data_IF_145921454082
#
_entry.id   IF_145921454082
#
_cell.length_a   1.000
_cell.length_b   1.000
_cell.length_c   1.000
_cell.angle_alpha   90.00
_cell.angle_beta   90.00
_cell.angle_gamma   90.00
#
_symmetry.space_group_name_H-M   'P 1'
#
loop_
_entity.id
_entity.type
_entity.pdbx_description
1 polymer ?
#
# COMPACT_ATOMS: atom_id res chain seq x y z
N UNK A 1 -7.72 -11.59 -11.67
CA UNK A 1 -7.02 -10.51 -10.35
C UNK A 1 -6.65 -11.13 -9.46
N UNK A 2 -5.87 -10.95 -7.92
CA UNK A 2 -5.53 -11.60 -6.66
C UNK A 2 -5.97 -10.32 -5.84
N UNK A 3 -6.75 -10.37 -5.24
CA UNK A 3 -6.78 -9.40 -4.14
C UNK A 3 -6.53 -9.72 -2.99
N UNK A 4 -5.97 -9.18 -1.94
CA UNK A 4 -5.61 -9.41 -0.45
C UNK A 4 -6.92 -8.60 0.42
N UNK A 5 -7.68 -9.61 0.74
CA UNK A 5 -8.47 -9.29 1.87
C UNK A 5 -8.17 -8.96 3.40
N UNK A 6 -7.52 -7.95 3.52
CA UNK A 6 -7.01 -7.51 5.13
C UNK A 6 -8.17 -6.99 6.41
N UNK A 7 -8.44 -8.05 7.58
CA UNK A 7 -9.24 -7.84 8.11
C UNK A 7 -8.50 -6.87 9.34
N UNK A 8 -9.70 -6.47 10.23
CA UNK A 8 -9.30 -5.57 10.65
C UNK A 8 -8.94 -5.88 12.37
N UNK A 9 -8.33 -4.62 13.12
CA UNK A 9 -8.25 -4.82 14.14
C UNK A 9 -7.95 -3.75 14.97
N UNK A 10 -8.03 -3.71 16.31
CA UNK A 10 -8.37 -2.46 16.99
C UNK A 10 -6.93 -1.97 17.08
N UNK A 11 -5.81 -2.85 17.70
CA UNK A 11 -4.21 -2.54 17.96
C UNK A 11 -3.88 -2.23 16.82
N UNK A 12 -2.88 -1.89 16.51
CA UNK A 12 -1.65 -1.70 15.39
C UNK A 12 -0.66 -2.63 15.04
N UNK A 13 0.00 -3.12 16.67
CA UNK A 13 0.60 -4.47 16.74
C UNK A 13 -0.40 -6.10 16.38
N UNK A 14 -1.47 -5.80 17.03
CA UNK A 14 -2.19 -6.95 16.45
C UNK A 14 -1.92 -7.66 15.32
N UNK A 15 -1.85 -9.31 15.59
CA UNK A 15 -1.77 -10.19 14.40
C UNK A 15 -2.28 -9.56 13.33
N UNK A 16 -1.68 -9.45 11.77
CA UNK A 16 -2.12 -9.43 10.65
C UNK A 16 -2.60 -10.68 10.16
N UNK A 17 -4.00 -10.56 9.96
CA UNK A 17 -5.15 -10.97 9.52
C UNK A 17 -5.36 -11.30 7.24
N UNK A 18 -5.23 -12.03 6.93
CA UNK A 18 -5.56 -11.16 5.81
C UNK A 18 -6.14 -12.84 4.79
N UNK A 19 -6.83 -13.05 4.21
CA UNK A 19 -7.49 -14.33 2.52
C UNK A 19 -6.93 -13.05 1.57
N UNK A 20 -6.48 -14.40 0.54
CA UNK A 20 -6.21 -13.61 -0.74
C UNK A 20 -7.65 -14.33 -1.26
N UNK A 21 -8.53 -13.24 -2.34
CA UNK A 21 -9.75 -13.52 -3.08
C UNK A 21 -9.18 -13.49 -4.56
N UNK A 22 -9.82 -14.44 -5.24
CA UNK A 22 -9.58 -14.52 -6.61
C UNK A 22 -10.99 -14.03 -7.36
N UNK A 23 -10.74 -12.53 -7.96
CA UNK A 23 -11.82 -11.92 -8.84
C UNK A 23 -11.59 -11.78 -10.05
N UNK A 24 -12.30 -11.34 -11.09
CA UNK A 24 -12.28 -10.88 -12.45
C UNK A 24 -12.42 -9.51 -12.59
N UNK A 25 -11.41 -8.37 -13.08
CA UNK A 25 -11.66 -6.94 -13.40
C UNK A 25 -12.56 -6.79 -14.03
N UNK A 26 -13.26 -7.58 -15.00
CA UNK A 26 -14.44 -7.53 -16.18
C UNK A 26 -16.09 -7.71 -14.89
N UNK A 27 -16.03 -8.13 -13.94
CA UNK A 27 -17.15 -8.08 -12.41
C UNK A 27 -16.90 -6.75 -12.03
N UNK A 28 -15.88 -5.60 -12.13
CA UNK A 28 -16.14 -4.38 -11.38
C UNK A 28 -15.99 -4.44 -9.90
N UNK A 29 -14.75 -5.18 -9.50
CA UNK A 29 -14.63 -5.49 -7.99
C UNK A 29 -14.28 -4.77 -7.14
N UNK A 30 -14.74 -4.13 -6.20
CA UNK A 30 -14.50 -3.22 -4.95
C UNK A 30 -13.16 -3.06 -3.93
N UNK A 31 -12.17 -2.43 -4.91
CA UNK A 31 -11.11 -2.49 -4.35
C UNK A 31 -9.92 -1.10 -4.14
N UNK A 32 -8.93 -1.17 -3.64
CA UNK A 32 -8.02 -0.29 -3.78
C UNK A 32 -6.39 -0.82 -3.48
N UNK A 33 -5.65 -0.12 -4.65
CA UNK A 33 -4.52 -0.52 -4.81
C UNK A 33 -3.64 0.59 -4.38
N UNK A 34 -2.41 -0.45 -3.80
CA UNK A 34 -1.87 -0.21 -2.89
C UNK A 34 -0.34 0.49 -3.51
N UNK A 35 -0.07 1.85 -4.03
CA UNK A 35 1.43 1.86 -4.55
C UNK A 35 2.61 2.56 -3.19
N UNK A 36 3.30 1.72 -2.98
CA UNK A 36 4.81 1.39 -2.06
C UNK A 36 5.82 1.18 -2.28
N UNK A 37 7.10 1.76 -1.24
CA UNK A 37 8.56 1.46 -2.04
C UNK A 37 8.63 -0.52 -1.48
N UNK A 38 9.57 -0.58 -2.65
CA UNK A 38 9.51 -2.52 -1.94
C UNK A 38 10.61 -2.36 -0.56
N UNK A 39 11.34 -1.86 -0.41
CA UNK A 39 12.65 -1.46 0.62
C UNK A 39 13.25 -2.80 0.62
N UNK A 40 13.74 -3.36 1.83
CA UNK A 40 14.55 -4.64 1.49
C UNK A 40 13.77 -5.73 0.98
N UNK A 41 13.97 -6.35 0.54
CA UNK A 41 13.28 -7.52 -0.19
C UNK A 41 13.36 -9.16 0.89
N UNK A 42 14.27 -8.85 1.73
CA UNK A 42 13.48 -10.01 2.66
C UNK A 42 12.62 -10.11 3.11
N UNK A 43 11.80 -10.88 2.31
CA UNK A 43 10.79 -11.61 3.19
C UNK A 43 10.41 -12.19 4.30
N UNK A 44 10.40 -11.53 5.46
CA UNK A 44 11.09 -11.56 6.80
C UNK A 44 10.07 -11.95 8.10
N UNK A 45 8.99 -10.83 7.28
CA UNK A 45 7.49 -10.27 8.18
C UNK A 45 6.22 -11.71 7.85
N UNK A 46 5.78 -12.15 9.05
CA UNK A 46 4.58 -12.92 8.91
C UNK A 46 3.44 -12.76 8.70
N UNK A 47 2.47 -12.55 7.43
CA UNK A 47 1.22 -12.62 7.74
C UNK A 47 0.22 -13.76 7.87
N UNK A 48 -0.58 -13.90 8.99
CA UNK A 48 -1.82 -14.81 8.92
C UNK A 48 -2.46 -15.45 7.83
N UNK A 49 -2.16 -16.37 7.37
CA UNK A 49 -3.05 -16.63 5.93
C UNK A 49 -4.63 -17.92 6.73
N UNK A 50 -5.24 -18.19 6.19
CA UNK A 50 -6.55 -19.03 6.24
C UNK A 50 -5.79 -20.28 6.49
N UNK A 51 -5.10 -20.58 5.78
CA UNK A 51 -3.59 -21.81 5.97
C UNK A 51 -2.29 -21.34 6.24
N UNK A 52 -1.65 -20.96 7.09
CA UNK A 52 -0.25 -20.61 7.85
C UNK A 52 -0.40 -19.36 7.32
N UNK A 53 0.79 -19.33 6.99
CA UNK A 53 1.64 -17.90 6.61
C UNK A 53 1.98 -17.26 5.34
N UNK A 54 1.58 -16.56 5.38
CA UNK A 54 2.49 -15.53 3.62
C UNK A 54 3.67 -14.59 4.30
N UNK A 55 4.73 -14.76 4.31
CA UNK A 55 5.80 -14.21 4.71
C UNK A 55 6.40 -12.56 3.37
N UNK A 56 5.93 -11.68 3.73
CA UNK A 56 6.12 -10.37 3.27
C UNK A 56 7.60 -9.49 3.45
N UNK A 57 7.78 -8.64 2.69
CA UNK A 57 8.86 -7.25 3.22
C UNK A 57 8.43 -6.84 4.36
N UNK A 58 9.65 -6.37 5.11
CA UNK A 58 8.87 -4.83 6.58
C UNK A 58 8.04 -4.10 5.70
N UNK A 59 8.65 -3.61 4.76
CA UNK A 59 8.10 -2.24 4.57
C UNK A 59 6.19 -2.28 3.80
N UNK A 60 5.96 -3.98 3.54
CA UNK A 60 4.49 -4.29 3.13
C UNK A 60 4.19 -4.48 4.43
N UNK A 61 4.45 -5.18 5.52
CA UNK A 61 3.90 -5.43 6.54
C UNK A 61 3.35 -4.21 7.44
N UNK A 62 4.43 -3.37 7.32
CA UNK A 62 3.68 -1.85 7.81
C UNK A 62 2.87 -1.47 6.95
N UNK A 63 2.82 -1.16 5.86
CA UNK A 63 2.10 -0.64 4.95
C UNK A 63 1.02 -1.49 5.44
N UNK A 64 0.46 -2.57 5.55
CA UNK A 64 -0.72 -3.54 5.82
C UNK A 64 -1.10 -3.07 7.47
N UNK A 65 -0.18 -2.71 8.38
CA UNK A 65 -0.72 -2.39 9.50
C UNK A 65 -1.06 -0.99 9.84
N UNK A 66 -0.63 -0.45 9.03
CA UNK A 66 -0.76 0.85 9.07
C UNK A 66 -2.78 1.51 7.82
N UNK A 67 -2.74 0.40 6.85
CA UNK A 67 -3.77 0.33 6.49
C UNK A 67 -4.76 -0.41 7.11
N UNK A 68 -4.84 -1.04 8.28
CA UNK A 68 -5.59 -2.04 8.38
C UNK A 68 -6.93 -0.82 9.71
N UNK A 69 -8.26 -1.01 9.10
CA UNK A 69 -9.35 -0.14 10.34
C UNK A 69 -9.46 -0.84 11.22
N UNK A 70 -9.62 -0.37 11.88
CA UNK A 70 -10.46 -1.10 13.34
C UNK A 70 -11.36 -2.16 13.46
N UNK A 71 -12.46 -1.57 12.61
CA UNK A 71 -13.78 -2.77 12.83
C UNK A 71 -14.35 -2.98 11.29
N UNK A 72 -13.55 -2.63 10.15
CA UNK A 72 -13.74 -2.81 8.56
C UNK A 72 -12.68 -3.78 8.45
N UNK A 73 -13.06 -4.93 7.03
CA UNK A 73 -12.36 -5.50 5.83
C UNK A 73 -11.72 -4.25 5.00
N UNK A 74 -10.74 -4.49 4.26
CA UNK A 74 -10.82 -4.14 3.32
C UNK A 74 -10.16 -4.85 2.52
N UNK A 75 -10.20 -4.76 1.15
CA UNK A 75 -9.95 -5.25 0.09
C UNK A 75 -8.86 -4.67 -1.04
N UNK A 76 -7.50 -4.92 -0.85
CA UNK A 76 -6.28 -4.71 -1.16
C UNK A 76 -5.65 -5.09 -2.59
N UNK A 77 -4.95 -4.18 -3.47
CA UNK A 77 -4.84 -4.93 -4.66
C UNK A 77 -2.59 -4.41 -3.87
N UNK A 78 -1.87 -5.35 -3.64
CA UNK A 78 -0.78 -5.33 -3.28
C UNK A 78 0.25 -6.06 -4.18
N UNK A 79 0.94 -5.50 -5.67
CA UNK A 79 1.28 -6.38 -6.49
C UNK A 79 2.74 -7.45 -6.21
N UNK A 80 3.43 -7.57 -4.93
CA UNK A 80 4.37 -8.36 -4.10
C UNK A 80 3.35 -9.24 -3.45
N UNK A 81 2.15 -9.03 -3.26
CA UNK A 81 1.29 -10.25 -3.05
C UNK A 81 0.07 -11.32 -3.81
N UNK A 82 -0.15 -9.76 -4.57
CA UNK A 82 -1.38 -10.02 -5.35
C UNK A 82 -0.68 -10.73 -6.91
N UNK A 83 0.62 -10.85 -7.21
CA UNK A 83 1.53 -11.32 -8.13
C UNK A 83 2.07 -11.90 -7.66
N UNK A 84 2.73 -13.39 -8.00
CA UNK A 84 3.20 -14.54 -7.97
C UNK A 84 4.69 -14.03 -8.68
N UNK A 85 5.70 -13.87 -7.60
CA UNK A 85 6.65 -13.34 -7.70
C UNK A 85 7.87 -13.97 -8.19
N UNK A 86 7.10 -15.54 -7.99
CA UNK A 86 8.06 -16.66 -8.32
C UNK A 86 7.75 -17.71 -9.61
N UNK A 87 6.54 -17.16 -10.46
CA UNK A 87 6.08 -17.00 -11.44
C UNK A 87 6.34 -16.00 -12.92
N UNK A 88 7.28 -16.26 -13.61
CA UNK A 88 7.59 -15.71 -14.93
C UNK A 88 6.53 -15.80 -15.61
N UNK A 89 5.29 -16.47 -15.49
CA UNK A 89 4.25 -16.81 -16.67
C UNK A 89 3.33 -15.96 -15.86
N UNK A 90 3.30 -16.14 -14.69
CA UNK A 90 2.31 -14.86 -13.96
C UNK A 90 2.28 -13.61 -13.83
N UNK A 91 3.78 -13.06 -13.38
CA UNK A 91 4.41 -11.40 -14.06
C UNK A 91 3.85 -11.28 -15.02
N UNK A 92 4.33 -12.09 -16.20
CA UNK A 92 4.16 -11.44 -18.02
C UNK A 92 2.35 -11.29 -18.16
N UNK A 93 1.61 -12.62 -17.16
CA UNK A 93 -0.06 -11.88 -16.93
C UNK A 93 -0.43 -10.80 -16.57
N UNK A 94 0.49 -10.50 -15.12
CA UNK A 94 -0.35 -9.75 -14.49
C UNK A 94 0.40 -8.28 -14.69
N UNK A 95 1.44 -8.38 -15.20
CA UNK A 95 1.98 -6.73 -15.34
C UNK A 95 1.73 -5.77 -16.52
N UNK A 96 1.19 -6.56 -17.74
CA UNK A 96 0.46 -5.84 -18.69
C UNK A 96 -1.46 -5.13 -18.15
N UNK A 97 -1.40 -6.11 -17.13
CA UNK A 97 -3.13 -5.82 -16.66
C UNK A 97 -2.39 -4.82 -15.17
N UNK A 98 -1.39 -4.10 -15.02
CA UNK A 98 -1.29 -3.26 -14.20
C UNK A 98 -1.97 -1.66 -14.20
N UNK A 99 -1.44 -1.47 -15.43
CA UNK A 99 -2.69 0.11 -15.90
C UNK A 99 -4.34 0.02 -15.52
N UNK A 100 -4.46 -1.25 -16.18
CA UNK A 100 -6.09 -1.23 -15.80
C UNK A 100 -6.12 -2.10 -14.52
N UNK A 101 -5.97 -2.52 -13.52
CA UNK A 101 -6.01 -2.22 -12.09
C UNK A 101 -5.66 -1.57 -11.44
N UNK A 102 -5.06 -0.45 -11.64
CA UNK A 102 -4.84 0.85 -11.00
C UNK A 102 -6.37 2.02 -11.11
N UNK A 103 -6.30 1.62 -13.12
CA UNK A 103 -7.35 2.36 -13.11
C UNK A 103 -8.36 1.90 -13.37
N UNK A 104 -8.65 0.55 -12.14
CA UNK A 104 -10.04 0.75 -12.02
C UNK A 104 -10.37 0.06 -10.66
N UNK A 105 -9.06 0.51 -9.63
CA UNK A 105 -9.07 0.47 -8.20
C UNK A 105 -10.19 1.41 -7.80
N UNK A 106 -11.02 1.68 -6.59
CA UNK A 106 -11.97 2.83 -5.96
C UNK A 106 -10.92 4.02 -6.03
N UNK A 107 -9.71 3.98 -5.57
CA UNK A 107 -8.63 4.54 -4.94
C UNK A 107 -7.28 4.20 -4.66
N UNK A 108 -6.19 4.83 -5.29
CA UNK A 108 -5.21 4.14 -5.42
C UNK A 108 -4.34 4.74 -3.98
N UNK A 109 -3.74 4.29 -2.95
CA UNK A 109 -3.37 4.28 -1.72
C UNK A 109 -1.69 4.50 -1.63
N UNK A 110 -0.81 5.47 -1.71
CA UNK A 110 0.85 5.73 -1.95
C UNK A 110 0.96 5.80 -0.13
N UNK A 111 1.37 4.70 0.24
CA UNK A 111 2.42 4.79 1.12
C UNK A 111 3.81 4.68 1.09
N UNK A 112 3.77 6.09 2.20
CA UNK A 112 5.58 6.25 2.16
C UNK A 112 6.37 6.12 3.27
N UNK A 113 5.92 5.32 4.04
CA UNK A 113 6.57 4.58 5.11
C UNK A 113 5.71 5.64 6.46
N UNK A 114 6.07 4.67 7.69
CA UNK A 114 5.11 4.77 9.00
C UNK A 114 5.82 6.78 9.24
N UNK A 115 4.95 6.97 9.51
CA UNK A 115 5.21 8.67 10.79
C UNK A 115 6.22 8.73 11.34
N UNK A 116 7.26 8.88 11.00
CA UNK A 116 8.29 9.16 12.05
C UNK A 116 7.99 10.12 12.85
N UNK A 117 8.47 9.94 14.54
CA UNK A 117 8.16 11.40 15.53
C UNK A 117 9.30 12.54 14.97
N UNK A 118 10.61 12.43 14.14
CA UNK A 118 11.46 13.49 13.50
C UNK A 118 10.56 14.18 12.55
N UNK A 119 9.56 13.88 11.59
CA UNK A 119 8.81 14.53 10.91
C UNK A 119 8.06 15.41 11.25
N UNK A 120 8.22 16.68 11.60
CA UNK A 120 7.40 17.87 12.09
C UNK A 120 6.66 18.30 10.97
N UNK A 121 6.35 17.64 9.64
CA UNK A 121 5.76 17.55 8.68
C UNK A 121 4.41 16.52 8.89
N UNK A 122 2.97 16.93 8.63
CA UNK A 122 1.81 16.51 8.79
C UNK A 122 1.55 16.65 7.19
N UNK A 123 1.73 15.50 6.45
CA UNK A 123 1.34 14.98 5.21
C UNK A 123 -0.07 15.84 4.93
N UNK A 124 -1.08 15.89 5.74
CA UNK A 124 -2.46 16.14 5.79
C UNK A 124 -2.34 17.69 5.41
N UNK A 125 -1.60 18.50 5.77
CA UNK A 125 -1.24 19.84 5.67
C UNK A 125 -0.93 20.34 4.58
N UNK A 126 0.05 19.80 4.16
CA UNK A 126 0.62 19.51 2.64
C UNK A 126 -0.10 19.51 1.44
N UNK A 127 -1.31 18.72 1.63
CA UNK A 127 -2.27 18.04 0.57
C UNK A 127 -3.11 19.01 0.55
N UNK A 128 -3.83 19.46 1.94
CA UNK A 128 -4.84 21.10 1.77
C UNK A 128 -3.77 21.81 1.34
N UNK A 129 -2.85 21.94 1.45
CA UNK A 129 -2.06 22.97 0.93
C UNK A 129 -1.84 23.13 -0.71
N UNK A 130 -1.54 22.45 -1.17
CA UNK A 130 -1.66 21.81 -2.38
C UNK A 130 -3.14 22.15 -3.08
N UNK A 131 -4.35 21.79 -2.25
CA UNK A 131 -6.10 21.97 -2.65
C UNK A 131 -6.44 23.07 -2.69
N UNK A 132 -5.49 23.85 -1.51
CA UNK A 132 -6.23 25.73 -1.37
C UNK A 132 -4.88 26.92 -2.26
N UNK A 133 -5.19 27.65 -2.68
CA UNK A 133 -4.24 28.45 -2.97
C UNK A 133 -4.07 29.50 -1.70
N UNK A 134 -4.92 29.22 -1.05
CA UNK A 134 -4.48 30.24 0.56
C UNK A 134 -3.93 29.57 2.02
N UNK A 135 -3.55 28.29 1.74
CA UNK A 135 -2.61 27.42 2.97
C UNK A 135 -1.72 28.12 3.63
N UNK A 136 -1.31 27.87 5.08
CA UNK A 136 -0.27 29.01 5.60
C UNK A 136 0.74 28.25 4.87
N UNK A 137 1.61 29.32 5.26
CA UNK A 137 3.49 29.16 4.11
C UNK A 137 3.62 28.01 5.15
N UNK A 138 4.15 27.30 4.15
CA UNK A 138 5.03 25.60 4.60
C UNK A 138 6.58 26.31 5.16
N UNK A 139 7.35 25.73 5.60
CA UNK A 139 8.35 25.78 5.78
C UNK A 139 9.18 24.63 4.44
N UNK A 140 10.31 25.21 3.88
CA UNK A 140 10.34 24.98 2.76
C UNK A 140 11.09 23.68 3.05
N UNK A 141 11.89 23.55 4.28
CA UNK A 141 12.48 22.29 4.93
C UNK A 141 12.04 20.69 5.29
N UNK A 142 10.75 21.23 5.37
CA UNK A 142 9.78 20.50 6.26
C UNK A 142 9.25 19.63 4.80
N UNK A 143 9.31 20.43 3.47
CA UNK A 143 8.99 19.58 2.49
C UNK A 143 9.79 18.81 1.69
N UNK A 144 11.10 19.29 1.69
CA UNK A 144 12.24 18.17 1.17
C UNK A 144 12.64 17.20 2.09
N UNK A 145 12.69 17.43 3.30
CA UNK A 145 12.42 15.65 3.82
C UNK A 145 11.44 14.93 3.89
N UNK A 146 10.07 15.10 3.44
CA UNK A 146 9.56 14.32 2.84
C UNK A 146 9.38 14.04 1.69
N UNK A 147 9.39 15.27 0.49
CA UNK A 147 9.86 14.47 -0.61
C UNK A 147 11.69 13.84 -1.06
N UNK A 148 11.99 14.15 0.22
CA UNK A 148 13.56 12.95 -0.28
C UNK A 148 13.13 11.03 -0.28
N UNK A 149 11.58 10.56 0.45
CA UNK A 149 11.92 9.30 1.09
C UNK A 149 11.42 8.73 -0.45
N UNK A 150 12.09 7.15 -0.42
CA UNK A 150 11.95 6.91 -1.18
C UNK A 150 10.70 6.75 -2.17
N UNK A 151 9.66 6.64 -1.74
CA UNK A 151 8.40 6.71 -2.67
C UNK A 151 8.67 7.75 -4.19
N UNK A 152 9.07 8.97 -3.61
CA UNK A 152 8.98 9.98 -4.47
C UNK A 152 10.12 9.98 -5.67
N UNK A 153 10.94 9.42 -5.30
CA UNK A 153 12.56 8.82 -6.55
C UNK A 153 12.63 7.94 -7.18
N UNK A 154 10.99 7.31 -7.24
CA UNK A 154 11.03 6.19 -8.01
C UNK A 154 9.92 6.22 -9.35
N UNK A 155 10.14 5.61 -10.29
CA UNK A 155 9.31 5.90 -11.67
C UNK A 155 8.12 5.30 -11.49
N UNK A 156 7.21 5.46 -11.26
CA UNK A 156 6.11 4.77 -11.23
C UNK A 156 5.01 4.38 -12.51
N UNK A 157 4.69 2.71 -12.61
CA UNK A 157 3.27 2.51 -13.86
C UNK A 157 2.44 2.79 -13.36
#
# INVERSE_FOLDING_TARGET
IRLLRLYPAAERDSEIRCEIIHTNLIKQPIFEAVSYTWGDLNLSQPVRMAEGFLYVTKNCEDALRDLRLSFAQRNLWIDAICINQQSTEDKNHQIPLMSRIYANAQQVVIYVGASDQTTTFDPEDFFDALRHENATPFRQEDLSSFLSRPWFSRVWV
#
